data_IF_525193600409
#
_entry.id   IF_525193600409
#
_cell.length_a   1.000
_cell.length_b   1.000
_cell.length_c   1.000
_cell.angle_alpha   90.00
_cell.angle_beta   90.00
_cell.angle_gamma   90.00
#
_symmetry.space_group_name_H-M   'P 1'
#
loop_
_entity.id
_entity.type
_entity.pdbx_description
1 polymer ?
#
# COMPACT_ATOMS: atom_id res chain seq x y z
N UNK A 1 -7.48 44.82 1.71
CA UNK A 1 -6.75 44.03 1.86
C UNK A 1 -6.63 43.15 0.82
N UNK A 2 -5.49 42.63 0.45
CA UNK A 2 -5.07 42.02 -1.03
C UNK A 2 -5.92 40.81 -0.83
N UNK A 3 -6.94 40.27 -1.93
CA UNK A 3 -7.06 39.02 -2.12
C UNK A 3 -6.10 37.91 -1.77
N UNK A 4 -4.71 38.27 -2.58
CA UNK A 4 -3.40 37.85 -1.93
C UNK A 4 -2.97 37.40 -0.76
N UNK A 5 -3.64 38.25 0.13
CA UNK A 5 -3.22 38.12 1.93
C UNK A 5 -4.45 37.39 2.20
N UNK A 6 -5.64 37.19 1.83
CA UNK A 6 -6.50 36.78 2.32
C UNK A 6 -5.77 34.53 1.81
N UNK A 7 -5.68 34.76 1.01
CA UNK A 7 -5.10 33.40 0.45
C UNK A 7 -4.49 32.88 1.42
N UNK A 8 -3.22 33.90 1.78
CA UNK A 8 -2.33 33.40 2.57
C UNK A 8 -2.17 33.10 3.60
N UNK A 9 -3.32 34.03 4.56
CA UNK A 9 -3.90 33.82 5.89
C UNK A 9 -4.85 32.65 5.93
N UNK A 10 -5.56 31.87 4.70
CA UNK A 10 -6.13 30.57 4.89
C UNK A 10 -5.49 29.31 4.80
N UNK A 11 -4.42 29.54 3.98
CA UNK A 11 -3.50 28.42 3.47
C UNK A 11 -2.49 28.57 5.53
N UNK A 12 -1.90 29.61 5.97
CA UNK A 12 -1.51 29.33 7.12
C UNK A 12 -2.90 28.19 8.33
N UNK A 13 -3.96 29.08 8.28
CA UNK A 13 -4.61 28.47 9.33
C UNK A 13 -5.25 27.00 8.66
N UNK A 14 -5.14 26.42 7.50
CA UNK A 14 -5.11 24.77 7.74
C UNK A 14 -3.93 24.23 7.65
N UNK A 15 -2.54 24.77 7.49
CA UNK A 15 -1.43 24.40 8.15
C UNK A 15 -1.40 24.14 9.75
N UNK A 16 -1.94 25.23 10.41
CA UNK A 16 -2.08 24.88 11.49
C UNK A 16 -2.79 24.21 12.59
N UNK A 17 -4.52 23.92 11.25
CA UNK A 17 -5.45 22.85 11.96
C UNK A 17 -4.44 21.24 11.85
N UNK A 18 -3.77 21.31 10.54
CA UNK A 18 -3.68 20.00 10.13
C UNK A 18 -2.18 19.22 10.70
N UNK A 19 -1.41 20.45 11.62
CA UNK A 19 -0.78 20.07 12.50
C UNK A 19 -0.99 19.78 14.18
N UNK A 20 -2.08 20.61 14.37
CA UNK A 20 -2.87 20.16 15.56
C UNK A 20 -3.92 18.72 15.62
N UNK A 21 -4.01 18.34 14.36
CA UNK A 21 -4.81 17.04 13.83
C UNK A 21 -3.58 16.21 14.12
N UNK A 22 -2.25 16.19 13.26
CA UNK A 22 -1.16 15.56 13.95
C UNK A 22 -0.71 15.04 15.55
N UNK A 23 -0.84 16.06 15.53
CA UNK A 23 -0.33 16.00 17.30
C UNK A 23 -0.96 15.06 18.56
N UNK A 24 -2.58 15.41 17.74
CA UNK A 24 -3.82 14.71 18.52
C UNK A 24 -3.57 12.97 17.58
N UNK A 25 -3.29 12.86 16.70
CA UNK A 25 -3.07 11.56 16.21
C UNK A 25 -1.91 10.78 17.01
N UNK A 26 -0.74 11.60 17.12
CA UNK A 26 0.43 11.34 18.00
C UNK A 26 0.08 10.74 19.19
N UNK A 27 -0.35 11.45 19.90
CA UNK A 27 -1.19 10.89 21.29
C UNK A 27 -2.42 10.07 21.43
N UNK A 28 -2.88 9.83 20.89
CA UNK A 28 -3.82 8.49 20.35
C UNK A 28 -3.75 7.17 20.12
N UNK A 29 -2.10 7.38 19.26
CA UNK A 29 -1.75 6.51 18.48
C UNK A 29 -1.94 5.87 17.43
N UNK A 30 -2.72 6.55 16.91
CA UNK A 30 -3.26 6.53 15.18
C UNK A 30 -2.11 6.90 13.98
N UNK A 31 -1.68 5.72 14.21
CA UNK A 31 -0.57 5.93 13.13
C UNK A 31 -1.18 6.26 11.67
N UNK A 32 -1.74 5.90 11.49
CA UNK A 32 -2.70 5.42 9.86
C UNK A 32 -3.05 7.37 9.44
N UNK A 33 -3.78 7.70 10.51
CA UNK A 33 -4.36 8.89 10.22
C UNK A 33 -3.17 9.59 9.86
N UNK A 34 -2.02 9.95 11.19
CA UNK A 34 -1.11 10.62 10.86
C UNK A 34 -0.60 10.49 9.60
N UNK A 35 -0.30 9.35 8.93
CA UNK A 35 0.24 8.97 8.12
C UNK A 35 -0.19 9.98 6.68
N UNK A 36 -1.63 9.48 6.96
CA UNK A 36 -2.58 10.44 5.84
C UNK A 36 -2.50 12.05 5.76
N UNK A 37 -2.31 12.59 7.01
CA UNK A 37 -2.12 13.82 7.36
C UNK A 37 -0.58 14.67 7.22
N UNK A 38 0.34 13.78 7.13
CA UNK A 38 1.57 13.72 6.53
C UNK A 38 1.62 13.77 5.37
N UNK A 39 0.81 13.03 4.55
CA UNK A 39 0.71 13.15 2.68
C UNK A 39 0.41 14.52 2.63
N UNK A 40 -1.00 14.53 2.83
CA UNK A 40 -1.61 16.01 2.33
C UNK A 40 -0.76 17.59 3.32
N UNK A 41 0.17 17.38 4.27
CA UNK A 41 1.03 18.20 4.16
C UNK A 41 2.11 18.58 3.38
N UNK A 42 2.69 17.36 3.09
CA UNK A 42 3.57 17.36 1.88
C UNK A 42 3.16 17.76 0.85
N UNK A 43 2.19 17.52 0.28
CA UNK A 43 1.44 18.03 -0.72
C UNK A 43 0.97 19.41 -0.82
N UNK A 44 0.75 19.92 -0.04
CA UNK A 44 0.32 21.23 0.10
C UNK A 44 1.86 22.20 0.33
N UNK A 45 2.90 22.05 1.30
CA UNK A 45 4.32 22.58 0.94
C UNK A 45 5.07 22.24 -0.24
N UNK A 46 4.49 21.28 -1.02
CA UNK A 46 4.50 21.13 -2.56
C UNK A 46 4.39 22.09 -3.29
N UNK A 47 3.15 22.00 -3.34
CA UNK A 47 2.06 22.89 -4.08
C UNK A 47 2.52 24.62 -4.09
N UNK A 48 2.90 25.00 -2.23
CA UNK A 48 3.57 26.32 -2.14
C UNK A 48 4.83 26.51 -2.55
N UNK A 49 5.44 25.46 -3.08
CA UNK A 49 6.98 25.62 -3.62
C UNK A 49 7.04 25.44 -4.67
N UNK A 50 6.26 25.77 -5.87
CA UNK A 50 5.90 24.84 -7.14
C UNK A 50 5.08 26.36 -7.54
N UNK A 51 4.21 26.71 -6.73
CA UNK A 51 3.68 28.42 -6.93
C UNK A 51 4.51 29.08 -6.83
N UNK A 52 5.59 29.22 -6.42
CA UNK A 52 6.55 30.06 -6.43
C UNK A 52 7.48 30.08 -7.02
N UNK A 53 7.60 29.16 -7.75
CA UNK A 53 8.71 28.93 -8.56
C UNK A 53 8.31 28.98 -10.24
N UNK A 54 6.98 29.18 -10.68
CA UNK A 54 6.58 30.24 -11.85
C UNK A 54 6.88 31.80 -11.84
N UNK A 55 8.31 31.91 -11.86
CA UNK A 55 9.04 32.90 -12.20
C UNK A 55 10.47 32.04 -13.56
N UNK A 56 10.45 32.16 -14.34
CA UNK A 56 11.32 32.05 -15.62
C UNK A 56 12.22 31.11 -15.76
N UNK A 57 12.42 30.69 -17.52
CA UNK A 57 12.60 29.47 -17.92
C UNK A 57 14.15 28.61 -18.26
N UNK A 58 14.23 27.59 -18.14
CA UNK A 58 15.22 27.05 -19.46
C UNK A 58 16.91 27.76 -19.15
N UNK A 59 17.82 27.10 -18.39
CA UNK A 59 18.86 26.63 -18.62
C UNK A 59 19.75 25.66 -17.77
N UNK A 60 20.52 24.67 -18.99
CA UNK A 60 20.93 23.66 -18.08
C UNK A 60 22.15 22.40 -18.37
N UNK A 61 22.20 23.11 -19.86
CA UNK A 61 23.06 21.68 -20.63
C UNK A 61 24.49 22.42 -20.40
N UNK A 62 25.10 22.05 -19.19
CA UNK A 62 26.12 21.68 -18.96
C UNK A 62 27.33 20.71 -19.38
N UNK A 63 27.86 20.94 -20.65
CA UNK A 63 29.30 20.18 -21.33
C UNK A 63 30.12 20.20 -20.31
N UNK A 64 29.92 18.67 -20.40
CA UNK A 64 31.82 18.58 -19.12
C UNK A 64 32.90 17.62 -20.69
N UNK A 65 34.16 18.30 -21.51
CA UNK A 65 34.89 17.72 -21.93
C UNK A 65 35.97 16.83 -21.13
N UNK A 66 36.36 16.10 -21.20
CA UNK A 66 37.73 15.36 -20.88
C UNK A 66 38.64 14.03 -21.99
N UNK A 67 39.45 13.90 -21.88
CA UNK A 67 40.65 14.19 -23.37
C UNK A 67 40.96 12.83 -24.06
N UNK A 68 41.64 13.28 -25.01
CA UNK A 68 42.12 12.62 -26.43
C UNK A 68 42.78 11.46 -25.91
N UNK A 69 42.67 10.10 -26.58
CA UNK A 69 44.14 9.68 -27.34
C UNK A 69 43.29 9.15 -28.82
N UNK A 70 43.85 9.86 -30.10
CA UNK A 70 43.85 9.18 -31.33
C UNK A 70 45.22 8.52 -31.58
N UNK A 71 45.66 7.48 -32.88
CA UNK A 71 45.23 7.73 -34.31
C UNK A 71 45.66 6.53 -34.73
N UNK A 72 44.76 6.44 -35.91
CA UNK A 72 45.06 5.46 -36.82
C UNK A 72 43.86 4.68 -37.90
N UNK A 73 43.92 5.34 -38.69
CA UNK A 73 42.80 4.78 -39.91
C UNK A 73 43.64 4.27 -40.92
N UNK A 74 43.05 3.53 -42.25
CA UNK A 74 41.83 3.97 -42.64
C UNK A 74 41.41 2.22 -43.23
N UNK A 75 39.79 2.19 -43.61
CA UNK A 75 39.03 2.52 -44.91
C UNK A 75 39.08 1.08 -45.43
N UNK A 76 37.96 0.29 -45.45
CA UNK A 76 37.43 -0.69 -46.72
C UNK A 76 35.72 -0.78 -46.76
N UNK A 77 35.10 -0.80 -48.50
CA UNK A 77 34.17 -0.95 -48.53
C UNK A 77 33.54 -2.41 -48.43
N UNK A 78 32.48 -3.02 -48.02
CA UNK A 78 31.63 -3.62 -49.03
C UNK A 78 29.95 -3.34 -48.82
N UNK A 79 29.28 -3.38 -49.38
CA UNK A 79 27.56 -3.37 -49.43
C UNK A 79 27.42 -5.71 -49.35
N UNK A 80 26.32 -5.60 -48.15
CA UNK A 80 26.09 -7.06 -48.05
C UNK A 80 25.20 -7.77 -47.32
N UNK A 81 23.74 -7.67 -47.84
CA UNK A 81 22.67 -8.55 -47.47
C UNK A 81 22.70 -8.70 -45.62
N UNK A 82 21.98 -8.30 -44.98
CA UNK A 82 20.76 -8.74 -44.18
C UNK A 82 21.53 -10.74 -43.86
N UNK A 83 21.37 -11.11 -42.82
CA UNK A 83 20.43 -12.01 -41.82
C UNK A 83 19.95 -11.87 -40.80
N UNK A 84 19.01 -11.57 -40.18
CA UNK A 84 17.81 -11.81 -38.79
C UNK A 84 19.04 -12.46 -37.88
N UNK A 85 19.41 -11.13 -37.00
CA UNK A 85 19.46 -11.61 -36.16
C UNK A 85 18.55 -10.71 -34.46
N UNK A 86 18.19 -12.05 -34.11
CA UNK A 86 17.23 -11.75 -32.52
C UNK A 86 18.07 -10.73 -31.77
N UNK A 87 17.90 -9.82 -31.92
CA UNK A 87 18.10 -8.80 -30.82
C UNK A 87 17.12 -9.08 -29.66
N UNK A 88 17.84 -10.10 -28.76
CA UNK A 88 17.41 -10.36 -27.28
C UNK A 88 17.49 -8.59 -26.86
N UNK A 89 16.38 -7.61 -27.00
CA UNK A 89 16.41 -6.33 -26.09
C UNK A 89 15.83 -7.52 -24.73
N UNK A 90 16.99 -7.44 -23.65
CA UNK A 90 16.48 -7.16 -22.41
C UNK A 90 16.01 -6.14 -22.14
N UNK A 91 14.91 -6.83 -22.13
CA UNK A 91 13.47 -5.84 -21.52
C UNK A 91 14.12 -6.32 -19.84
N UNK A 92 14.36 -4.52 -19.49
CA UNK A 92 14.83 -4.39 -18.68
C UNK A 92 13.18 -4.67 -17.47
N UNK A 93 12.94 -5.29 -16.93
CA UNK A 93 11.61 -5.67 -16.15
C UNK A 93 11.66 -4.30 -15.15
N UNK A 94 10.70 -3.59 -16.01
CA UNK A 94 10.18 -2.39 -15.49
C UNK A 94 8.58 -3.04 -14.36
N UNK A 95 8.88 -3.20 -13.07
CA UNK A 95 7.84 -3.56 -12.45
C UNK A 95 6.57 -3.69 -12.97
N UNK A 96 5.63 -4.71 -13.31
CA UNK A 96 4.29 -4.64 -14.15
C UNK A 96 3.29 -3.94 -12.77
N UNK A 97 3.25 -2.83 -13.02
CA UNK A 97 2.14 -2.53 -12.58
C UNK A 97 0.71 -3.16 -12.39
N UNK A 98 0.54 -4.32 -11.45
CA UNK A 98 -0.41 -4.84 -11.43
C UNK A 98 -1.95 -3.93 -11.35
N UNK A 99 -2.35 -4.87 -12.48
CA UNK A 99 -4.06 -3.94 -12.60
C UNK A 99 -5.27 -3.76 -12.11
N UNK A 100 -4.48 -3.61 -10.68
CA UNK A 100 -5.34 -3.84 -9.32
C UNK A 100 -5.14 -2.48 -9.20
N UNK A 101 -6.42 -1.42 -9.59
CA UNK A 101 -6.42 0.01 -10.03
C UNK A 101 -6.45 0.29 -8.40
N UNK A 102 -6.52 -0.28 -7.04
CA UNK A 102 -6.65 0.39 -5.97
C UNK A 102 -5.40 -0.07 -4.98
N UNK A 103 -4.56 -0.11 -4.14
CA UNK A 103 -3.97 -0.53 -3.08
C UNK A 103 -4.82 -0.31 -1.82
N UNK A 104 -4.73 -1.07 -0.48
CA UNK A 104 -4.43 -2.25 -0.78
C UNK A 104 -5.22 -3.56 -0.88
N UNK A 105 -4.51 -4.45 -1.57
CA UNK A 105 -5.67 -5.44 -2.65
C UNK A 105 -5.29 -6.97 -2.00
N UNK A 106 -5.96 -7.59 -2.36
CA UNK A 106 -5.63 -9.44 -1.85
C UNK A 106 -5.99 -10.65 -2.67
N UNK A 107 -4.60 -11.38 -2.59
CA UNK A 107 -4.68 -12.36 -3.62
C UNK A 107 -4.55 -13.95 -3.20
N UNK A 108 -4.58 -14.71 -3.40
CA UNK A 108 -4.55 -16.33 -3.07
C UNK A 108 -2.84 -16.68 -4.20
N UNK A 109 -2.75 -16.88 -2.86
CA UNK A 109 -0.86 -17.81 -3.31
C UNK A 109 -1.41 -19.31 -2.48
N UNK A 110 -1.90 -20.49 -3.45
CA UNK A 110 -1.86 -21.45 -3.39
C UNK A 110 -2.76 -21.20 -1.54
N UNK A 111 -2.12 -21.75 -0.58
CA UNK A 111 -2.97 -21.64 0.48
C UNK A 111 -2.58 -20.54 1.64
N UNK A 112 -2.18 -19.79 0.97
CA UNK A 112 -2.04 -18.61 1.40
C UNK A 112 -2.67 -17.30 1.10
N UNK A 113 -3.59 -16.49 2.17
CA UNK A 113 -3.64 -15.21 1.81
C UNK A 113 -2.78 -14.06 1.74
N UNK A 114 -2.57 -13.20 0.44
CA UNK A 114 -1.71 -12.39 0.60
C UNK A 114 -2.21 -10.90 0.47
N UNK A 115 -1.67 -10.20 1.44
CA UNK A 115 -2.28 -8.61 1.40
C UNK A 115 -0.62 -7.75 0.69
N UNK A 116 -1.13 -7.11 -0.74
CA UNK A 116 -0.36 -6.35 -1.33
C UNK A 116 -0.63 -5.07 -1.06
N UNK A 117 0.09 -4.26 -0.73
CA UNK A 117 0.31 -2.70 -0.28
C UNK A 117 1.34 -1.90 -0.64
N UNK A 118 1.31 -0.52 -0.85
CA UNK A 118 1.99 0.10 -1.39
C UNK A 118 3.06 0.73 -0.41
N UNK A 119 4.56 0.20 -0.16
CA UNK A 119 5.35 1.15 0.74
C UNK A 119 5.72 2.87 0.02
N UNK A 120 5.19 3.73 1.02
CA UNK A 120 5.49 4.63 0.60
C UNK A 120 6.95 5.13 0.41
N UNK A 121 7.64 4.61 1.91
CA UNK A 121 9.37 4.55 2.20
C UNK A 121 10.04 4.04 0.79
N UNK A 122 9.54 2.67 0.69
CA UNK A 122 11.02 1.74 -0.51
C UNK A 122 10.44 2.05 -2.02
N UNK A 123 8.66 2.49 -2.13
CA UNK A 123 8.31 3.40 -3.08
C UNK A 123 8.13 1.78 -4.35
N UNK A 124 7.52 0.66 -3.61
CA UNK A 124 7.29 -0.53 -4.39
C UNK A 124 6.10 -1.26 -3.02
N UNK A 125 5.69 -2.40 -3.97
CA UNK A 125 4.59 -2.92 -3.23
C UNK A 125 5.65 -4.08 -2.14
N UNK A 126 4.76 -4.40 -0.95
CA UNK A 126 4.97 -5.12 0.26
C UNK A 126 3.81 -5.60 0.39
N UNK A 127 4.43 -7.41 0.49
CA UNK A 127 3.47 -8.34 1.09
C UNK A 127 3.21 -8.66 2.68
N UNK A 128 2.22 -9.09 2.51
CA UNK A 128 2.05 -9.77 3.90
C UNK A 128 1.25 -11.11 4.11
N UNK A 129 1.41 -12.01 4.78
CA UNK A 129 1.06 -13.24 4.21
C UNK A 129 0.68 -14.25 5.74
N UNK A 130 -0.41 -14.89 5.25
CA UNK A 130 -1.13 -15.60 6.53
C UNK A 130 -1.55 -16.99 5.62
N UNK A 131 -1.32 -17.94 6.45
CA UNK A 131 -1.80 -19.38 5.94
C UNK A 131 -3.49 -19.59 5.88
N UNK A 132 -4.41 -19.76 5.15
CA UNK A 132 -5.46 -19.78 5.24
C UNK A 132 -6.39 -20.91 6.00
N UNK A 133 -5.74 -21.31 7.03
CA UNK A 133 -5.40 -22.03 8.53
C UNK A 133 -5.96 -21.15 9.55
N UNK A 134 -5.27 -19.89 9.25
CA UNK A 134 -5.52 -18.84 10.23
C UNK A 134 -6.94 -18.27 9.80
N UNK A 135 -7.47 -18.60 8.56
CA UNK A 135 -8.76 -17.46 8.61
C UNK A 135 -9.78 -18.42 9.43
N UNK A 136 -9.81 -19.85 9.37
CA UNK A 136 -10.64 -20.93 10.32
C UNK A 136 -10.11 -20.62 11.73
N UNK A 137 -8.73 -20.94 12.25
CA UNK A 137 -8.94 -20.38 13.65
C UNK A 137 -8.90 -19.15 14.22
N UNK A 138 -9.43 -18.01 13.44
CA UNK A 138 -9.85 -16.64 13.64
C UNK A 138 -11.32 -17.05 13.85
N UNK A 139 -11.66 -17.36 13.46
CA UNK A 139 -13.41 -17.34 12.89
C UNK A 139 -14.01 -18.31 13.71
N UNK A 140 -13.05 -19.10 14.32
CA UNK A 140 -13.60 -19.94 15.38
C UNK A 140 -13.00 -19.42 16.77
N UNK A 141 -12.13 -18.64 16.93
CA UNK A 141 -12.31 -17.59 18.13
C UNK A 141 -13.16 -17.00 18.18
N UNK A 142 -13.46 -16.36 17.58
CA UNK A 142 -14.36 -15.15 17.28
C UNK A 142 -15.64 -15.41 17.60
N UNK A 143 -15.89 -16.99 16.96
CA UNK A 143 -17.23 -17.98 17.59
C UNK A 143 -17.30 -18.14 19.08
N UNK A 144 -16.24 -18.66 19.51
CA UNK A 144 -16.52 -18.92 20.75
C UNK A 144 -16.09 -17.71 22.08
N UNK A 145 -15.51 -16.74 21.77
CA UNK A 145 -15.41 -15.78 23.03
C UNK A 145 -15.97 -14.52 22.29
N UNK A 146 -17.01 -14.25 20.91
CA UNK A 146 -17.80 -13.35 21.06
C UNK A 146 -18.74 -13.49 21.33
N UNK A 147 -19.02 -15.05 20.85
CA UNK A 147 -20.83 -15.48 21.28
C UNK A 147 -21.53 -14.99 20.57
N UNK A 148 -22.81 -14.36 21.68
CA UNK A 148 -24.10 -14.05 21.11
C UNK A 148 -24.03 -12.32 20.71
N UNK A 149 -22.64 -11.85 21.58
CA UNK A 149 -22.36 -10.37 21.43
C UNK A 149 -21.88 -10.30 20.11
N UNK A 150 -22.62 -9.18 19.05
CA UNK A 150 -22.11 -9.36 17.81
C UNK A 150 -20.79 -8.09 17.88
N UNK A 151 -20.27 -8.16 18.92
CA UNK A 151 -19.26 -6.57 19.06
C UNK A 151 -17.98 -7.51 19.38
N UNK A 152 -17.24 -7.29 19.39
CA UNK A 152 -15.57 -7.41 19.20
C UNK A 152 -14.21 -6.29 19.51
N UNK A 153 -13.50 -6.50 20.33
CA UNK A 153 -12.10 -5.63 20.01
C UNK A 153 -10.98 -6.83 19.68
N UNK A 154 -10.08 -6.29 18.92
CA UNK A 154 -9.03 -7.34 18.65
C UNK A 154 -8.31 -8.06 19.72
N UNK A 155 -8.27 -6.81 21.04
CA UNK A 155 -7.77 -7.70 22.15
C UNK A 155 -8.32 -8.67 23.07
N UNK A 156 -10.04 -9.11 22.74
CA UNK A 156 -10.42 -9.69 23.25
C UNK A 156 -10.27 -11.03 22.34
N UNK A 157 -10.29 -11.18 21.15
CA UNK A 157 -9.78 -12.38 20.42
C UNK A 157 -8.34 -13.13 20.40
N UNK A 158 -7.17 -11.88 20.85
CA UNK A 158 -5.97 -12.46 20.80
C UNK A 158 -5.41 -13.83 22.56
N UNK A 159 -4.88 -14.02 22.82
CA UNK A 159 -4.26 -14.53 21.40
C UNK A 159 -4.90 -15.53 20.32
N UNK A 160 -4.66 -16.18 19.13
CA UNK A 160 -5.25 -16.86 18.34
C UNK A 160 -4.43 -17.98 17.98
N UNK A 161 -5.05 -19.58 18.51
CA UNK A 161 -4.20 -20.49 18.80
C UNK A 161 -4.21 -21.06 16.65
N UNK A 162 -2.39 -21.35 16.46
CA UNK A 162 -2.58 -21.75 15.14
C UNK A 162 -2.91 -23.16 15.41
N UNK A 163 -3.46 -23.43 14.23
CA UNK A 163 -3.96 -24.92 14.03
C UNK A 163 -2.54 -25.71 13.17
N UNK A 164 -1.65 -25.01 12.71
CA UNK A 164 -0.83 -25.42 12.06
C UNK A 164 0.34 -25.83 12.53
N UNK A 165 0.42 -25.31 14.29
CA UNK A 165 1.75 -25.60 15.11
C UNK A 165 1.16 -25.36 16.29
N UNK A 166 1.85 -26.22 17.30
CA UNK A 166 2.07 -25.39 18.56
C UNK A 166 2.33 -24.12 19.31
N UNK A 167 1.59 -23.57 17.99
CA UNK A 167 1.93 -21.89 18.20
C UNK A 167 0.41 -20.94 18.56
N UNK A 168 0.62 -19.85 18.64
CA UNK A 168 -0.06 -18.54 18.71
C UNK A 168 0.27 -18.15 16.99
N UNK A 169 -1.30 -17.72 16.52
CA UNK A 169 -0.85 -16.99 15.16
C UNK A 169 0.06 -15.42 15.91
N UNK A 170 0.83 -15.53 14.66
CA UNK A 170 1.45 -13.68 14.88
C UNK A 170 0.26 -12.68 14.55
N UNK A 171 0.62 -11.57 15.38
CA UNK A 171 -0.53 -10.67 15.60
C UNK A 171 -0.70 -10.17 14.34
N UNK A 172 0.47 -9.98 13.52
CA UNK A 172 0.09 -9.41 12.24
C UNK A 172 -0.35 -10.07 11.47
N UNK A 173 -0.38 -11.18 11.70
CA UNK A 173 -1.81 -12.31 10.40
C UNK A 173 -2.79 -12.04 11.42
N UNK A 174 -3.05 -11.83 12.07
CA UNK A 174 -4.32 -11.47 12.91
C UNK A 174 -4.90 -10.10 12.46
N UNK A 175 -3.89 -9.45 12.10
CA UNK A 175 -4.52 -8.12 11.52
C UNK A 175 -4.59 -8.03 9.83
N UNK A 176 -3.90 -9.24 9.26
CA UNK A 176 -4.16 -9.41 8.03
C UNK A 176 -5.08 -10.15 7.61
N UNK A 177 -5.62 -11.16 8.29
CA UNK A 177 -7.17 -11.72 8.24
C UNK A 177 -8.12 -11.11 8.38
N UNK A 178 -8.38 -9.84 9.61
CA UNK A 178 -9.42 -9.08 9.77
C UNK A 178 -9.49 -8.19 8.66
N UNK A 179 -8.38 -7.43 8.46
CA UNK A 179 -8.29 -6.68 7.25
C UNK A 179 -9.43 -7.69 5.99
N UNK A 180 -9.23 -8.53 5.56
CA UNK A 180 -9.61 -9.45 4.60
C UNK A 180 -10.96 -9.24 4.72
N UNK A 181 -11.48 -10.10 5.83
CA UNK A 181 -12.64 -10.34 6.79
C UNK A 181 -13.52 -9.16 6.16
N UNK A 182 -13.18 -8.20 6.70
CA UNK A 182 -13.73 -6.83 6.76
C UNK A 182 -14.24 -5.95 4.90
N UNK A 183 -13.00 -6.61 4.01
CA UNK A 183 -13.48 -6.63 2.60
C UNK A 183 -14.22 -7.47 2.15
N UNK A 184 -14.32 -8.43 2.86
CA UNK A 184 -14.99 -9.32 2.22
C UNK A 184 -16.87 -9.42 2.78
N UNK A 185 -17.08 -8.32 3.70
CA UNK A 185 -17.88 -8.01 4.37
C UNK A 185 -18.55 -9.05 5.52
N UNK A 186 -17.88 -10.04 6.07
CA UNK A 186 -17.75 -11.04 6.75
C UNK A 186 -17.85 -10.01 8.30
N UNK A 187 -17.07 -8.95 8.42
CA UNK A 187 -16.92 -8.37 9.33
C UNK A 187 -16.93 -7.04 8.82
N UNK A 188 -17.96 -5.62 9.70
CA UNK A 188 -17.62 -4.67 10.25
C UNK A 188 -17.22 -3.97 10.72
N UNK A 189 -16.16 -2.99 10.25
CA UNK A 189 -15.74 -1.65 11.78
C UNK A 189 -16.28 -1.11 12.10
N UNK A 190 -16.40 -0.91 13.32
CA UNK A 190 -17.77 -0.33 14.08
C UNK A 190 -16.77 1.20 14.87
N UNK A 191 -16.64 2.32 14.96
CA UNK A 191 -16.00 3.19 15.57
C UNK A 191 -13.94 3.14 15.50
N UNK A 192 -13.27 3.40 16.57
CA UNK A 192 -12.46 3.29 16.41
C UNK A 192 -11.42 1.88 16.41
N UNK A 193 -11.80 1.27 17.60
CA UNK A 193 -11.15 -0.52 17.79
C UNK A 193 -12.21 -1.91 17.55
N UNK A 194 -13.29 -1.52 17.26
CA UNK A 194 -14.44 -2.23 17.52
C UNK A 194 -15.06 -2.87 15.86
N UNK A 195 -15.12 -4.24 16.17
CA UNK A 195 -15.82 -4.48 15.06
C UNK A 195 -16.90 -5.61 15.59
N UNK A 196 -17.89 -5.60 14.08
CA UNK A 196 -19.12 -6.23 14.17
C UNK A 196 -19.00 -7.15 13.60
N UNK A 197 -19.29 -8.83 14.01
CA UNK A 197 -19.57 -10.12 13.05
C UNK A 197 -20.88 -9.85 12.21
N UNK A 198 -20.77 -10.30 11.23
CA UNK A 198 -22.27 -10.53 10.12
C UNK A 198 -22.84 -11.39 10.57
N UNK A 199 -24.19 -11.91 10.42
CA UNK A 199 -25.20 -13.00 10.71
C UNK A 199 -24.09 -14.42 10.35
N UNK A 200 -24.18 -15.41 11.00
CA UNK A 200 -23.35 -16.77 11.37
C UNK A 200 -23.60 -17.45 9.96
N UNK A 201 -24.66 -17.38 9.67
CA UNK A 201 -25.34 -18.81 8.99
C UNK A 201 -24.68 -18.14 7.29
N UNK A 202 -24.59 -16.90 6.84
CA UNK A 202 -24.21 -16.37 5.65
C UNK A 202 -22.57 -16.45 5.60
N UNK A 203 -21.67 -15.89 7.15
CA UNK A 203 -20.22 -15.71 6.75
C UNK A 203 -19.32 -17.21 6.54
N UNK A 204 -20.00 -18.35 6.63
CA UNK A 204 -18.96 -19.46 5.83
C UNK A 204 -19.21 -19.38 4.69
N UNK A 205 -20.12 -19.23 4.14
CA UNK A 205 -20.37 -19.38 2.81
C UNK A 205 -19.65 -17.84 1.73
N UNK A 206 -20.12 -17.08 2.41
CA UNK A 206 -19.56 -15.99 1.94
C UNK A 206 -17.42 -15.56 2.00
N UNK A 207 -17.27 -16.82 3.00
CA UNK A 207 -15.75 -16.60 2.91
C UNK A 207 -15.22 -17.45 2.21
N UNK A 208 -15.70 -18.66 1.52
CA UNK A 208 -15.61 -19.73 0.69
C UNK A 208 -15.36 -19.19 -0.48
N UNK A 209 -17.11 -18.40 -1.06
CA UNK A 209 -16.93 -17.44 -2.26
C UNK A 209 -15.86 -16.77 -2.40
N UNK A 210 -15.54 -15.80 -1.11
CA UNK A 210 -14.68 -14.37 -1.59
C UNK A 210 -13.32 -15.22 -1.62
N UNK A 211 -12.97 -16.18 -1.12
CA UNK A 211 -11.62 -16.91 -1.33
C UNK A 211 -11.53 -17.80 -2.65
N UNK A 212 -12.70 -17.76 -3.37
CA UNK A 212 -12.54 -19.01 -4.36
C UNK A 212 -12.34 -17.29 -5.40
N UNK A 213 -12.98 -16.61 -4.94
CA UNK A 213 -12.72 -15.12 -6.29
C UNK A 213 -11.90 -14.26 -5.98
N UNK A 214 -10.99 -14.57 -5.35
CA UNK A 214 -9.55 -14.00 -4.96
C UNK A 214 -8.39 -14.49 -6.16
N UNK A 215 -7.74 -13.49 -6.99
CA UNK A 215 -7.11 -13.86 -8.32
C UNK A 215 -5.86 -14.95 -7.40
N UNK A 216 -5.51 -15.51 -8.30
CA UNK A 216 -4.98 -16.88 -7.92
C UNK A 216 -3.45 -15.53 -8.30
N UNK A 217 -2.47 -15.41 -7.56
CA UNK A 217 -1.01 -15.44 -7.87
C UNK A 217 -0.17 -16.51 -9.00
#
# INVERSE_FOLDING_TARGET
MSFVEDIVRQLDDIRASIRARMEHCLTVGDYRELTELAGIAESLDALLRDGLADSSPRNGGLRREGPSSEPGRPRSTKAGRRPTTIVETRQTDAPSVSNHGAYPYFLRDGDKLVKIAWSAKDKKEYEHRAPRTAIGSLIEVIGKKVGARKLFLVDDILPVPDESGDGKLPTYQVYLVLAWLRECGVIEKVGRDQYKLSEASENERTIKKSWMELLSK
#
